data_IF_437227907666
#
_entry.id   IF_437227907666
#
_cell.length_a   1.000
_cell.length_b   1.000
_cell.length_c   1.000
_cell.angle_alpha   90.00
_cell.angle_beta   90.00
_cell.angle_gamma   90.00
#
_symmetry.space_group_name_H-M   'P 1'
#
loop_
_entity.id
_entity.type
_entity.pdbx_description
1 polymer ?
#
# COMPACT_ATOMS: atom_id res chain seq x y z
N UNK A 1 -19.08 -29.54 16.23
CA UNK A 1 -17.94 -28.65 15.97
C UNK A 1 -17.99 -27.01 16.89
N UNK A 2 -19.14 -26.38 16.31
CA UNK A 2 -19.20 -25.27 16.65
C UNK A 2 -20.25 -25.76 17.59
N UNK A 3 -21.33 -26.61 18.65
CA UNK A 3 -21.49 -26.27 19.72
C UNK A 3 -21.04 -26.61 20.34
N UNK A 4 -19.76 -27.19 20.61
CA UNK A 4 -18.67 -27.81 21.39
C UNK A 4 -18.46 -26.73 21.48
N UNK A 5 -17.55 -25.72 20.74
CA UNK A 5 -17.04 -24.36 20.73
C UNK A 5 -17.71 -23.47 21.77
N UNK A 6 -18.56 -23.09 21.65
CA UNK A 6 -19.53 -22.16 22.38
C UNK A 6 -19.71 -22.89 23.90
N UNK A 7 -19.64 -24.27 24.32
CA UNK A 7 -20.11 -25.04 25.40
C UNK A 7 -18.50 -24.79 26.28
N UNK A 8 -17.61 -24.68 25.04
CA UNK A 8 -16.15 -24.76 26.28
C UNK A 8 -16.05 -23.27 26.43
N UNK A 9 -16.28 -22.54 24.96
CA UNK A 9 -16.37 -20.74 25.84
C UNK A 9 -16.97 -20.22 26.83
N UNK A 10 -18.34 -20.79 26.76
CA UNK A 10 -19.08 -20.22 28.27
C UNK A 10 -18.51 -21.01 29.57
N UNK A 11 -18.13 -22.22 29.45
CA UNK A 11 -16.95 -22.78 30.59
C UNK A 11 -15.46 -21.82 31.00
N UNK A 12 -14.83 -21.73 29.77
CA UNK A 12 -13.89 -20.65 30.18
C UNK A 12 -14.01 -19.39 30.64
N UNK A 13 -15.09 -19.06 30.38
CA UNK A 13 -15.90 -17.42 30.91
C UNK A 13 -16.10 -17.72 32.33
N UNK A 14 -16.85 -18.66 32.87
CA UNK A 14 -16.95 -19.12 33.99
C UNK A 14 -16.01 -19.27 35.19
N UNK A 15 -15.02 -19.66 34.43
CA UNK A 15 -14.05 -19.70 35.51
C UNK A 15 -12.62 -19.08 35.19
N UNK A 16 -13.18 -17.67 34.36
CA UNK A 16 -12.27 -16.58 34.53
C UNK A 16 -12.69 -15.57 35.13
N UNK A 17 -11.47 -14.99 36.16
CA UNK A 17 -12.02 -13.92 37.25
C UNK A 17 -11.77 -12.74 36.17
N UNK A 18 -13.16 -12.23 36.06
CA UNK A 18 -13.45 -10.97 34.66
C UNK A 18 -12.53 -10.03 35.15
N UNK A 19 -12.24 -9.59 36.54
CA UNK A 19 -12.01 -8.14 37.02
C UNK A 19 -10.14 -8.49 37.32
N UNK A 20 -9.63 -9.88 36.25
CA UNK A 20 -8.32 -9.71 36.15
C UNK A 20 -7.62 -9.10 34.89
N UNK A 21 -6.59 -8.46 34.65
CA UNK A 21 -6.15 -9.20 33.55
C UNK A 21 -4.99 -10.07 33.54
N UNK A 22 -5.41 -11.27 32.82
CA UNK A 22 -5.28 -13.00 32.72
C UNK A 22 -4.01 -12.79 31.70
N UNK A 23 -3.01 -13.39 32.10
CA UNK A 23 -2.20 -13.57 31.24
C UNK A 23 -2.32 -15.10 30.38
N UNK A 24 -1.69 -14.49 29.07
CA UNK A 24 -1.57 -15.85 28.48
C UNK A 24 -1.27 -17.06 28.65
N UNK A 25 -0.73 -17.57 29.32
CA UNK A 25 -0.28 -18.88 29.88
C UNK A 25 -1.55 -19.05 31.04
N UNK A 26 -1.77 -18.18 31.70
CA UNK A 26 -2.93 -18.82 32.71
C UNK A 26 -4.47 -18.83 31.58
N UNK A 27 -4.43 -18.14 30.73
CA UNK A 27 -5.73 -18.76 30.11
C UNK A 27 -5.85 -19.57 29.49
N UNK A 28 -4.24 -19.89 28.70
CA UNK A 28 -4.03 -21.53 28.34
C UNK A 28 -4.31 -22.47 28.90
N UNK A 29 -3.99 -21.98 30.39
CA UNK A 29 -4.45 -23.67 31.39
C UNK A 29 -5.79 -23.26 31.69
N UNK A 30 -6.42 -22.31 31.82
CA UNK A 30 -7.56 -22.50 31.74
C UNK A 30 -8.83 -23.74 30.80
N UNK A 31 -8.15 -22.87 29.68
CA UNK A 31 -8.68 -23.44 28.30
C UNK A 31 -8.55 -24.83 28.27
N UNK A 32 -7.29 -25.23 28.71
CA UNK A 32 -6.61 -26.62 28.62
C UNK A 32 -7.66 -27.70 29.41
N UNK A 33 -7.48 -27.05 30.63
CA UNK A 33 -8.65 -27.77 31.85
C UNK A 33 -10.31 -27.94 31.45
N UNK A 34 -10.71 -26.81 30.55
CA UNK A 34 -11.84 -27.09 30.14
C UNK A 34 -12.25 -28.25 28.68
N UNK A 35 -10.92 -28.22 28.03
CA UNK A 35 -11.06 -28.97 26.69
C UNK A 35 -10.60 -30.46 27.58
N UNK A 36 -9.96 -30.66 28.61
CA UNK A 36 -9.75 -31.64 29.25
C UNK A 36 -11.26 -32.46 29.40
N UNK A 37 -11.66 -31.53 30.54
CA UNK A 37 -12.94 -31.96 31.27
C UNK A 37 -14.14 -32.57 30.40
N UNK A 38 -14.26 -32.12 28.99
CA UNK A 38 -14.95 -32.48 28.12
C UNK A 38 -14.59 -33.45 27.19
N UNK A 39 -13.26 -33.61 27.18
CA UNK A 39 -12.74 -34.52 25.79
C UNK A 39 -13.01 -35.85 27.14
N UNK A 40 -13.02 -36.36 28.29
CA UNK A 40 -13.18 -37.13 29.23
C UNK A 40 -14.51 -38.11 28.79
N UNK A 41 -15.81 -37.14 28.21
CA UNK A 41 -16.93 -37.11 27.99
C UNK A 41 -17.53 -37.65 26.42
N UNK A 42 -16.48 -37.10 25.31
CA UNK A 42 -16.41 -37.01 24.40
C UNK A 42 -15.18 -36.86 23.59
N UNK A 43 -15.01 -38.22 23.23
CA UNK A 43 -14.02 -38.69 22.42
C UNK A 43 -13.12 -37.73 21.36
N UNK A 44 -12.47 -36.53 21.70
CA UNK A 44 -12.09 -35.30 20.70
C UNK A 44 -10.68 -35.69 20.36
N UNK A 45 -10.09 -35.92 19.02
CA UNK A 45 -9.02 -36.39 18.37
C UNK A 45 -7.85 -34.94 19.09
N UNK A 46 -6.38 -35.54 19.40
CA UNK A 46 -5.24 -34.48 19.64
C UNK A 46 -5.48 -33.32 18.36
N UNK A 47 -5.91 -33.37 17.34
CA UNK A 47 -6.17 -32.32 16.34
C UNK A 47 -6.91 -31.62 16.48
N UNK A 48 -8.29 -32.10 17.29
CA UNK A 48 -9.51 -31.17 17.75
C UNK A 48 -8.98 -30.51 18.58
N UNK A 49 -8.39 -31.06 19.63
CA UNK A 49 -8.13 -30.59 21.04
C UNK A 49 -7.21 -28.92 20.30
N UNK A 50 -6.46 -29.15 19.92
CA UNK A 50 -5.52 -27.91 19.26
C UNK A 50 -5.93 -27.19 18.64
N UNK A 51 -6.95 -27.37 17.89
CA UNK A 51 -7.86 -26.78 17.03
C UNK A 51 -9.15 -25.75 18.07
N UNK A 52 -9.52 -25.97 18.85
CA UNK A 52 -10.22 -25.91 19.62
C UNK A 52 -9.60 -25.02 20.67
N UNK A 53 -8.39 -25.13 21.33
CA UNK A 53 -7.84 -24.32 21.78
C UNK A 53 -7.02 -23.23 21.10
N UNK A 54 -6.83 -22.92 20.05
CA UNK A 54 -6.62 -22.05 19.38
C UNK A 54 -7.75 -21.51 18.95
N UNK A 55 -9.05 -21.61 18.39
CA UNK A 55 -9.98 -20.90 18.30
C UNK A 55 -10.55 -19.97 19.98
N UNK A 56 -10.46 -20.64 20.67
CA UNK A 56 -10.91 -20.57 22.04
C UNK A 56 -10.09 -19.03 22.63
N UNK A 57 -8.54 -19.40 22.47
CA UNK A 57 -7.37 -18.49 22.60
C UNK A 57 -7.76 -17.28 21.48
N UNK A 58 -8.13 -17.28 20.43
CA UNK A 58 -8.06 -16.45 19.38
C UNK A 58 -9.86 -15.52 20.19
N UNK A 59 -10.64 -16.26 20.08
CA UNK A 59 -12.06 -15.59 20.42
C UNK A 59 -12.22 -14.35 21.66
N UNK A 60 -11.19 -14.92 22.76
CA UNK A 60 -10.95 -14.30 23.70
C UNK A 60 -10.03 -13.16 23.73
N UNK A 61 -8.78 -13.46 23.50
CA UNK A 61 -7.24 -12.39 23.69
C UNK A 61 -7.26 -12.00 22.31
N UNK A 62 -7.83 -12.37 21.25
CA UNK A 62 -7.24 -11.97 19.92
C UNK A 62 -8.21 -11.36 19.00
N UNK A 63 -8.18 -11.06 18.02
CA UNK A 63 -9.31 -10.77 16.86
C UNK A 63 -10.36 -11.88 16.13
N UNK A 64 -10.56 -12.95 16.77
CA UNK A 64 -11.38 -14.15 16.55
C UNK A 64 -11.09 -14.79 15.90
N UNK A 65 -12.32 -14.95 14.80
CA UNK A 65 -12.07 -15.84 13.66
C UNK A 65 -11.32 -15.23 12.40
N UNK A 66 -10.99 -13.47 12.20
CA UNK A 66 -10.19 -12.77 11.71
C UNK A 66 -8.61 -12.85 11.83
N UNK A 67 -8.37 -13.61 13.25
CA UNK A 67 -6.92 -14.07 13.51
C UNK A 67 -6.20 -15.36 12.14
N UNK A 68 -7.07 -16.38 12.00
CA UNK A 68 -6.51 -16.89 10.70
C UNK A 68 -6.27 -16.25 9.86
N UNK A 69 -6.88 -15.62 9.15
CA UNK A 69 -7.39 -14.74 7.73
C UNK A 69 -5.73 -13.75 7.94
N UNK A 70 -5.32 -12.99 8.64
CA UNK A 70 -4.25 -12.08 9.20
C UNK A 70 -2.91 -13.20 9.37
N UNK A 71 -3.29 -14.05 9.70
CA UNK A 71 -2.09 -15.01 9.58
C UNK A 71 -1.65 -15.88 8.15
N UNK A 72 -2.82 -15.81 7.11
CA UNK A 72 -2.33 -16.50 6.22
C UNK A 72 -2.04 -15.42 5.00
N UNK A 73 -0.60 -15.71 4.53
CA UNK A 73 0.11 -15.17 4.16
C UNK A 73 -0.21 -15.06 2.67
N UNK A 74 -0.95 -15.89 1.99
CA UNK A 74 -1.70 -15.56 0.46
C UNK A 74 -2.86 -14.92 0.26
N UNK A 75 -3.20 -14.12 1.50
CA UNK A 75 -4.67 -13.21 1.12
C UNK A 75 -4.01 -12.13 1.43
N UNK A 76 -4.47 -10.89 0.49
CA UNK A 76 -4.02 -9.07 0.36
C UNK A 76 -4.96 -8.45 1.05
N UNK A 77 -6.15 -8.83 1.16
CA UNK A 77 -7.58 -8.00 1.65
C UNK A 77 -8.42 -9.11 2.15
N UNK A 78 -9.09 -8.53 3.12
CA UNK A 78 -10.13 -8.43 4.05
C UNK A 78 -11.07 -7.70 3.87
N UNK A 79 -12.53 -8.28 3.46
CA UNK A 79 -13.75 -7.26 3.39
C UNK A 79 -14.87 -8.17 3.88
N UNK A 80 -15.22 -7.18 5.46
CA UNK A 80 -16.20 -7.96 6.42
C UNK A 80 -17.34 -6.88 5.94
N UNK A 81 -18.62 -7.47 5.70
CA UNK A 81 -20.28 -6.79 5.04
C UNK A 81 -20.65 -7.24 5.99
N UNK A 82 -21.11 -7.00 7.37
CA UNK A 82 -21.70 -7.15 8.32
C UNK A 82 -21.21 -8.53 8.92
N UNK A 83 -22.15 -8.94 9.65
CA UNK A 83 -21.22 -10.43 10.30
C UNK A 83 -21.15 -11.92 9.44
N UNK A 84 -21.90 -11.92 8.35
CA UNK A 84 -22.62 -12.83 7.55
C UNK A 84 -21.47 -12.97 6.78
N UNK A 85 -21.08 -11.74 6.37
CA UNK A 85 -20.33 -11.83 4.87
C UNK A 85 -18.80 -11.66 4.81
N UNK A 86 -18.32 -12.34 4.41
CA UNK A 86 -16.28 -11.65 4.81
C UNK A 86 -15.98 -12.45 3.43
N UNK A 87 -15.20 -11.76 2.50
CA UNK A 87 -14.59 -11.82 1.57
C UNK A 87 -13.31 -11.77 1.52
N UNK A 88 -12.32 -12.41 0.85
CA UNK A 88 -10.94 -12.32 1.16
C UNK A 88 -10.60 -12.05 -0.92
N UNK A 89 -9.77 -11.67 -0.76
CA UNK A 89 -8.73 -12.06 -1.98
C UNK A 89 -7.34 -12.42 -1.85
N UNK A 90 -7.30 -13.74 -2.56
CA UNK A 90 -5.75 -14.02 -2.74
C UNK A 90 -5.48 -13.67 -4.03
N UNK A 91 -4.22 -14.09 -4.48
CA UNK A 91 -3.72 -14.20 -5.98
C UNK A 91 -4.43 -13.05 -6.85
N UNK A 92 -5.02 -12.11 -6.59
CA UNK A 92 -5.58 -10.95 -7.11
C UNK A 92 -7.27 -11.16 -7.49
N UNK A 93 -7.73 -12.35 -6.47
CA UNK A 93 -9.58 -12.81 -6.58
C UNK A 93 -9.98 -12.90 -5.51
N UNK A 94 -11.23 -12.03 -5.90
CA UNK A 94 -12.16 -12.24 -4.39
C UNK A 94 -13.01 -13.11 -4.88
N UNK A 95 -13.04 -14.09 -3.17
CA UNK A 95 -13.81 -15.10 -2.64
C UNK A 95 -14.65 -15.25 -1.55
N UNK A 96 -15.52 -15.63 -1.57
CA UNK A 96 -16.51 -15.61 -0.63
C UNK A 96 -16.02 -16.59 0.53
N UNK A 97 -15.28 -16.19 1.67
CA UNK A 97 -14.69 -16.94 3.10
C UNK A 97 -16.39 -17.95 3.84
N UNK A 98 -16.34 -19.16 4.02
CA UNK A 98 -16.99 -19.77 4.42
C UNK A 98 -17.43 -19.55 5.69
N UNK A 99 -16.82 -18.90 6.89
CA UNK A 99 -16.89 -18.70 8.44
C UNK A 99 -17.76 -17.58 8.39
N UNK A 100 -18.37 -16.92 9.47
CA UNK A 100 -19.11 -15.72 10.09
C UNK A 100 -18.71 -15.77 11.16
N UNK A 101 -19.09 -14.21 11.77
CA UNK A 101 -18.86 -13.75 13.38
C UNK A 101 -20.27 -14.56 14.07
N UNK A 102 -20.48 -14.73 15.34
CA UNK A 102 -21.69 -15.08 15.66
C UNK A 102 -22.57 -14.14 15.95
N UNK A 103 -22.57 -13.07 15.96
CA UNK A 103 -23.52 -12.07 15.70
C UNK A 103 -22.96 -10.43 15.18
N UNK A 104 -23.48 -9.79 15.16
CA UNK A 104 -23.21 -8.41 15.12
C UNK A 104 -22.56 -7.65 15.88
N UNK A 105 -23.17 -7.38 17.35
CA UNK A 105 -22.26 -7.33 18.65
C UNK A 105 -20.69 -7.92 18.59
N UNK A 106 -20.85 -9.05 18.06
CA UNK A 106 -19.45 -9.69 18.23
C UNK A 106 -18.48 -9.08 17.17
N UNK A 107 -18.91 -8.31 16.07
CA UNK A 107 -18.31 -7.83 14.63
C UNK A 107 -17.70 -6.52 15.72
N UNK A 108 -18.81 -5.69 16.49
CA UNK A 108 -18.94 -4.31 16.85
C UNK A 108 -17.95 -4.07 17.89
N UNK A 109 -17.66 -5.81 18.73
CA UNK A 109 -16.97 -5.92 19.68
C UNK A 109 -15.27 -5.27 19.22
N UNK A 110 -15.17 -6.54 18.00
CA UNK A 110 -14.03 -6.83 17.35
C UNK A 110 -13.43 -5.43 16.68
N UNK A 111 -14.33 -4.38 16.00
CA UNK A 111 -14.05 -3.09 15.55
C UNK A 111 -13.95 -2.19 16.82
N UNK A 112 -14.22 -2.49 17.72
CA UNK A 112 -13.88 -1.64 18.99
C UNK A 112 -12.48 -1.68 19.65
N UNK A 113 -12.05 -3.33 19.69
CA UNK A 113 -10.70 -3.76 19.94
C UNK A 113 -9.45 -3.50 19.59
N UNK A 114 -9.80 -3.48 17.79
CA UNK A 114 -9.16 -2.93 16.68
C UNK A 114 -8.95 -1.31 16.49
N UNK A 115 -9.87 -0.80 17.09
CA UNK A 115 -9.92 0.49 17.13
C UNK A 115 -9.17 1.04 18.65
N UNK A 116 -9.15 0.23 19.98
CA UNK A 116 -8.52 0.30 21.01
C UNK A 116 -6.93 0.47 20.69
N UNK A 117 -6.47 -0.78 19.91
CA UNK A 117 -5.12 -1.24 20.00
C UNK A 117 -4.61 -0.14 19.15
N UNK A 118 -4.45 1.01 18.68
CA UNK A 118 -4.20 2.01 18.16
C UNK A 118 -4.57 2.91 18.65
N UNK A 119 -4.91 3.18 20.17
CA UNK A 119 -5.72 4.34 21.00
C UNK A 119 -6.72 4.87 19.87
N UNK A 120 -7.56 4.52 19.47
CA UNK A 120 -8.84 5.25 18.85
C UNK A 120 -10.14 4.67 19.47
N UNK A 121 -11.45 5.71 19.36
CA UNK A 121 -12.19 4.89 19.48
C UNK A 121 -13.42 4.86 18.46
N UNK A 122 -14.63 3.99 17.79
CA UNK A 122 -15.47 3.95 17.02
C UNK A 122 -16.59 3.80 17.80
N UNK A 123 -17.46 4.18 17.09
CA UNK A 123 -19.14 3.92 18.43
C UNK A 123 -19.80 4.86 17.39
N UNK A 124 -20.98 5.24 17.63
CA UNK A 124 -22.48 5.57 17.01
C UNK A 124 -21.26 7.16 16.39
N UNK A 125 -20.96 7.86 17.55
CA UNK A 125 -20.67 9.19 17.57
C UNK A 125 -19.31 9.37 16.28
N UNK A 126 -18.56 8.55 16.55
CA UNK A 126 -17.26 8.32 15.53
C UNK A 126 -17.33 7.12 14.84
N UNK A 127 -18.50 6.74 14.02
CA UNK A 127 -18.64 5.91 12.97
C UNK A 127 -17.87 5.25 11.84
N UNK A 128 -16.54 6.40 11.58
CA UNK A 128 -15.68 5.63 10.77
C UNK A 128 -14.39 6.06 11.18
N UNK A 129 -13.77 5.14 10.81
CA UNK A 129 -12.45 4.99 11.77
C UNK A 129 -10.80 3.95 10.96
N UNK A 130 -10.48 4.82 10.65
CA UNK A 130 -9.49 4.06 9.67
C UNK A 130 -7.71 4.15 10.80
N UNK A 131 -7.60 2.90 10.54
CA UNK A 131 -6.51 2.67 11.85
C UNK A 131 -5.41 1.29 11.42
N UNK A 132 -4.37 1.30 11.83
CA UNK A 132 -3.42 0.09 11.74
C UNK A 132 -3.51 -1.38 12.79
N UNK A 133 -3.39 -2.22 12.30
CA UNK A 133 -2.46 -3.03 13.56
C UNK A 133 -1.36 -3.30 13.61
N UNK A 134 -0.73 -4.16 14.67
CA UNK A 134 0.48 -4.25 15.04
C UNK A 134 1.89 -4.42 13.68
N UNK A 135 0.73 -5.52 12.86
CA UNK A 135 1.88 -5.54 11.47
C UNK A 135 1.85 -4.44 10.45
N UNK A 136 1.17 -3.52 10.59
CA UNK A 136 1.22 -2.50 9.77
C UNK A 136 -0.27 -2.34 9.28
N UNK A 137 -0.66 -3.75 8.61
CA UNK A 137 -1.72 -3.78 7.95
C UNK A 137 -3.16 -2.77 8.45
N UNK A 138 -3.41 -2.03 7.17
CA UNK A 138 -4.77 -1.29 7.09
C UNK A 138 -5.98 -1.19 7.70
N UNK A 139 -6.47 -1.01 8.29
CA UNK A 139 -8.33 -1.07 8.76
C UNK A 139 -8.88 -0.14 8.45
N UNK A 140 -10.14 0.18 7.47
CA UNK A 140 -10.90 1.07 7.70
C UNK A 140 -12.37 0.23 8.59
N UNK A 141 -12.55 1.09 9.15
CA UNK A 141 -13.77 0.19 9.64
C UNK A 141 -14.99 1.48 9.61
N UNK A 142 -16.26 0.96 9.48
CA UNK A 142 -17.41 1.63 9.35
C UNK A 142 -18.50 1.28 9.94
N UNK A 143 -19.31 1.60 11.01
CA UNK A 143 -20.55 1.43 12.13
C UNK A 143 -21.60 1.95 12.04
N UNK A 144 -22.60 1.42 12.29
CA UNK A 144 -23.77 2.36 12.35
C UNK A 144 -24.02 3.67 12.89
N UNK A 145 -24.41 4.67 12.35
CA UNK A 145 -25.55 4.60 11.81
C UNK A 145 -25.52 4.66 9.80
N UNK A 146 -24.01 4.69 9.70
CA UNK A 146 -23.81 4.84 8.43
C UNK A 146 -23.64 3.58 7.78
N UNK A 147 -23.43 2.32 8.26
CA UNK A 147 -23.34 1.01 7.70
C UNK A 147 -24.46 0.55 8.05
N UNK A 148 -25.51 0.68 6.74
CA UNK A 148 -26.73 0.09 7.24
C UNK A 148 -27.27 -1.43 7.56
N UNK A 149 -26.69 -2.29 6.90
CA UNK A 149 -26.05 -3.57 6.75
C UNK A 149 -25.75 -4.40 8.09
N UNK A 150 -24.76 -3.57 9.09
CA UNK A 150 -24.23 -3.95 10.08
C UNK A 150 -22.63 -3.19 9.74
N UNK A 151 -21.79 -3.43 10.83
CA UNK A 151 -20.40 -3.15 10.38
C UNK A 151 -19.60 -3.49 9.61
N UNK A 152 -18.86 -2.69 8.92
CA UNK A 152 -18.54 -2.82 7.71
C UNK A 152 -16.94 -2.71 8.42
N UNK A 153 -16.18 -3.77 7.94
CA UNK A 153 -14.77 -3.82 8.14
C UNK A 153 -13.90 -3.95 6.87
N UNK A 154 -12.53 -3.65 6.47
CA UNK A 154 -11.49 -3.80 5.17
C UNK A 154 -10.46 -3.79 5.79
N UNK A 155 -9.41 -5.06 6.03
CA UNK A 155 -8.14 -4.66 6.36
C UNK A 155 -7.61 -5.27 4.72
N UNK A 156 -6.72 -4.24 4.88
CA UNK A 156 -5.48 -4.58 3.58
C UNK A 156 -4.13 -4.47 4.17
N UNK A 157 -3.73 -6.13 4.39
CA UNK A 157 -2.83 -6.64 4.97
C UNK A 157 -1.62 -6.06 4.37
N UNK A 158 -0.30 -5.58 5.47
CA UNK A 158 1.13 -5.06 4.64
C UNK A 158 1.84 -6.43 4.39
N UNK A 159 2.70 -6.29 3.65
CA UNK A 159 3.60 -7.68 3.68
C UNK A 159 5.05 -7.40 3.80
N UNK A 160 5.42 -8.33 4.91
CA UNK A 160 7.00 -8.08 5.39
C UNK A 160 7.73 -7.98 4.42
N UNK A 161 7.94 -9.16 3.56
CA UNK A 161 8.71 -9.15 2.01
C UNK A 161 8.29 -8.28 1.05
N UNK A 162 8.73 -7.11 0.98
CA UNK A 162 8.69 -6.05 -0.53
C UNK A 162 8.93 -7.14 -1.51
N UNK A 163 7.62 -6.94 -2.40
CA UNK A 163 8.57 -7.07 -3.95
C UNK A 163 9.41 -6.51 -4.98
N UNK A 164 10.34 -7.18 -5.10
CA UNK A 164 11.69 -6.54 -5.90
C UNK A 164 11.26 -6.01 -6.77
N UNK A 165 12.43 -5.64 -7.88
CA UNK A 165 12.36 -5.50 -9.47
C UNK A 165 12.71 -7.07 -10.32
N UNK A 166 13.23 -8.04 -9.35
CA UNK A 166 13.45 -9.20 -9.90
C UNK A 166 12.20 -9.93 -10.07
N UNK A 167 11.58 -10.03 -9.08
CA UNK A 167 10.17 -10.64 -8.76
C UNK A 167 9.38 -10.13 -9.45
N UNK A 168 9.19 -9.01 -10.27
CA UNK A 168 8.33 -8.15 -11.27
C UNK A 168 8.82 -8.12 -12.33
N UNK A 169 9.97 -8.90 -12.73
CA UNK A 169 10.39 -9.78 -14.04
C UNK A 169 9.47 -10.96 -13.99
N UNK A 170 10.05 -11.37 -12.87
CA UNK A 170 9.51 -12.86 -13.30
C UNK A 170 7.80 -12.63 -13.18
N UNK A 171 7.41 -12.04 -12.49
CA UNK A 171 5.43 -11.68 -13.19
C UNK A 171 5.22 -11.38 -14.32
N UNK A 172 6.77 -11.10 -14.96
CA UNK A 172 6.40 -10.60 -16.54
C UNK A 172 5.53 -9.12 -16.14
N UNK A 173 5.77 -8.58 -15.33
CA UNK A 173 5.22 -7.19 -15.08
C UNK A 173 5.84 -6.32 -15.95
N UNK A 174 7.38 -6.68 -15.87
CA UNK A 174 8.55 -5.34 -16.91
C UNK A 174 9.37 -6.25 -17.71
N UNK A 175 9.70 -6.44 -17.99
CA UNK A 175 11.19 -7.03 -18.95
C UNK A 175 12.14 -6.47 -18.33
N UNK A 176 13.12 -7.08 -18.07
CA UNK A 176 14.53 -7.12 -17.95
C UNK A 176 15.47 -5.60 -18.51
N UNK A 177 15.35 -5.87 -19.57
CA UNK A 177 16.05 -4.30 -20.51
C UNK A 177 15.65 -2.71 -19.88
N UNK A 178 13.51 -2.80 -19.38
CA UNK A 178 13.00 -1.29 -19.21
C UNK A 178 14.07 -1.96 -17.43
N UNK A 179 14.08 -2.50 -17.12
CA UNK A 179 14.08 -2.43 -15.54
C UNK A 179 15.77 -1.42 -16.00
N UNK A 180 16.55 -2.58 -16.33
CA UNK A 180 17.99 -2.08 -16.40
C UNK A 180 17.85 -0.30 -16.49
N UNK A 181 17.30 0.16 -18.04
CA UNK A 181 17.51 1.11 -17.94
C UNK A 181 16.61 2.10 -17.02
N UNK A 182 15.45 2.04 -16.43
CA UNK A 182 14.84 2.56 -15.41
C UNK A 182 15.68 2.82 -13.79
N UNK A 183 16.85 1.64 -13.42
CA UNK A 183 17.94 1.79 -12.78
C UNK A 183 18.63 2.70 -12.98
N UNK A 184 19.44 2.74 -14.43
CA UNK A 184 20.11 3.55 -15.15
C UNK A 184 19.42 5.20 -14.27
N UNK A 185 18.16 5.83 -14.75
CA UNK A 185 17.69 6.81 -14.66
C UNK A 185 17.33 6.71 -13.15
N UNK A 186 17.22 6.30 -12.22
CA UNK A 186 17.15 6.72 -10.86
C UNK A 186 18.94 6.88 -10.30
N UNK A 187 19.23 5.83 -11.04
CA UNK A 187 20.95 6.36 -10.56
C UNK A 187 21.29 7.96 -10.71
N UNK A 188 20.97 8.50 -12.27
CA UNK A 188 21.24 9.37 -12.76
C UNK A 188 20.53 10.53 -12.13
N UNK A 189 18.77 10.05 -11.46
CA UNK A 189 18.84 10.97 -10.69
C UNK A 189 17.32 11.50 -11.75
N UNK A 190 16.96 11.32 -12.43
CA UNK A 190 16.00 11.50 -12.73
C UNK A 190 14.75 11.17 -12.05
N UNK A 191 13.79 12.76 -12.20
CA UNK A 191 13.00 12.74 -11.34
C UNK A 191 11.46 11.90 -12.40
N UNK A 192 10.85 10.73 -11.59
CA UNK A 192 10.09 9.71 -11.87
C UNK A 192 8.78 10.09 -11.45
N UNK A 193 7.82 10.33 -12.46
CA UNK A 193 6.60 9.74 -11.64
C UNK A 193 6.06 8.48 -12.14
N UNK A 194 5.10 7.72 -11.43
CA UNK A 194 4.94 6.47 -11.29
C UNK A 194 2.82 6.36 -11.09
N UNK A 195 2.31 6.30 -12.60
CA UNK A 195 0.93 6.62 -13.01
C UNK A 195 0.05 5.27 -13.07
N UNK A 196 -1.10 5.05 -12.74
CA UNK A 196 -2.09 4.41 -13.19
C UNK A 196 -3.58 3.98 -12.41
N UNK A 197 -3.87 3.05 -12.64
CA UNK A 197 -5.57 2.69 -12.08
C UNK A 197 -5.14 2.50 -10.49
N UNK A 198 -6.79 2.19 -9.99
CA UNK A 198 -6.61 1.45 -8.95
C UNK A 198 -6.13 0.07 -8.72
N UNK A 199 -5.17 -0.37 -7.87
CA UNK A 199 -4.93 -1.71 -7.69
C UNK A 199 -3.52 -2.01 -9.50
N UNK A 200 -3.61 -0.93 -9.58
CA UNK A 200 -2.39 -1.07 -10.71
C UNK A 200 -0.55 -1.45 -10.01
N UNK A 201 -0.69 -1.75 -8.82
CA UNK A 201 0.64 -1.60 -8.24
C UNK A 201 1.73 -1.04 -8.00
N UNK A 202 1.47 0.61 -8.40
CA UNK A 202 1.84 1.65 -8.01
C UNK A 202 3.26 1.91 -6.95
N UNK A 203 2.52 1.90 -5.70
CA UNK A 203 3.03 1.64 -4.21
C UNK A 203 4.16 0.68 -4.16
N UNK A 204 3.82 -0.63 -5.07
CA UNK A 204 5.04 -1.60 -5.65
C UNK A 204 5.96 -1.78 -6.18
N UNK A 205 5.43 -0.64 -7.56
CA UNK A 205 6.57 -0.38 -8.55
C UNK A 205 7.58 0.90 -7.51
N UNK A 206 7.15 1.65 -7.31
CA UNK A 206 7.41 2.80 -6.52
C UNK A 206 8.45 2.00 -5.39
N UNK A 207 8.12 1.60 -4.78
CA UNK A 207 9.18 0.71 -3.51
C UNK A 207 10.11 0.24 -4.47
N UNK A 208 10.30 -1.11 -5.71
CA UNK A 208 11.12 -1.57 -6.42
C UNK A 208 11.91 -0.84 -6.65
N UNK A 209 11.25 0.66 -7.91
CA UNK A 209 12.52 1.65 -7.74
C UNK A 209 13.24 2.70 -6.94
N UNK A 210 12.65 2.49 -5.81
CA UNK A 210 13.64 3.33 -4.39
C UNK A 210 15.00 2.25 -4.29
N UNK A 211 14.41 0.80 -4.27
CA UNK A 211 15.93 0.30 -4.20
C UNK A 211 17.06 0.27 -4.59
N UNK A 212 16.95 0.75 -6.06
CA UNK A 212 17.82 1.81 -6.83
C UNK A 212 18.40 2.56 -6.42
N UNK A 213 18.05 3.38 -5.67
CA UNK A 213 18.90 4.54 -5.21
C UNK A 213 19.99 4.42 -4.38
N UNK A 214 21.22 5.04 -4.30
CA UNK A 214 22.86 4.68 -4.11
C UNK A 214 22.49 5.11 -2.68
N UNK A 215 23.02 4.35 -1.97
CA UNK A 215 22.85 3.59 -0.89
C UNK A 215 23.57 4.83 0.84
N UNK A 216 24.33 5.87 0.09
CA UNK A 216 25.10 6.83 1.02
C UNK A 216 24.32 7.85 0.46
N UNK A 217 23.10 8.01 -0.12
CA UNK A 217 21.97 9.01 -0.04
C UNK A 217 21.08 9.30 1.06
N UNK A 218 20.65 10.41 1.92
CA UNK A 218 20.14 10.75 2.45
C UNK A 218 18.51 10.94 1.91
N UNK A 219 17.52 9.76 2.07
CA UNK A 219 16.09 9.71 1.53
C UNK A 219 14.97 10.08 2.57
N UNK A 220 14.24 10.77 2.50
CA UNK A 220 13.02 11.31 2.70
C UNK A 220 11.70 10.39 2.25
N UNK A 221 10.66 9.76 3.07
CA UNK A 221 9.44 9.48 2.34
C UNK A 221 8.37 10.16 2.87
N UNK A 222 7.61 10.26 2.51
CA UNK A 222 6.13 10.74 2.83
C UNK A 222 5.30 10.33 2.71
N UNK A 223 4.39 9.79 3.15
CA UNK A 223 3.32 9.02 2.90
C UNK A 223 2.13 9.22 3.45
N UNK A 224 0.81 9.36 2.94
CA UNK A 224 -0.36 9.39 4.17
C UNK A 224 -0.53 7.88 4.91
N UNK A 225 0.04 7.06 4.98
CA UNK A 225 0.21 5.99 5.04
C UNK A 225 1.38 5.19 5.01
N UNK A 226 2.34 4.78 5.66
CA UNK A 226 3.57 4.31 5.47
C UNK A 226 3.74 2.58 5.34
N UNK A 227 3.53 2.66 3.32
CA UNK A 227 3.40 1.33 2.85
C UNK A 227 4.78 1.04 1.94
N UNK A 228 5.81 2.30 2.02
CA UNK A 228 7.42 2.05 1.45
C UNK A 228 8.03 1.26 2.09
N UNK A 229 9.16 0.21 1.79
CA UNK A 229 9.64 -0.36 2.58
C UNK A 229 11.37 -0.25 1.60
N UNK A 230 11.87 0.72 1.88
CA UNK A 230 13.10 1.21 1.35
C UNK A 230 14.28 0.22 2.22
N UNK A 231 14.83 -0.35 1.63
CA UNK A 231 16.16 -1.06 1.90
C UNK A 231 17.34 -0.67 1.24
N UNK A 232 18.16 -0.91 2.15
CA UNK A 232 19.71 -0.76 2.35
C UNK A 232 20.20 0.75 1.60
N UNK A 233 19.06 1.73 2.11
CA UNK A 233 19.54 3.01 2.28
C UNK A 233 19.78 3.10 4.19
N UNK A 234 21.01 4.33 4.39
CA UNK A 234 21.35 3.64 5.75
C UNK A 234 20.77 5.09 6.00
N UNK A 235 20.56 6.10 5.42
CA UNK A 235 19.88 7.61 5.89
C UNK A 235 18.85 7.85 5.34
N UNK A 236 17.61 7.12 6.11
CA UNK A 236 16.20 6.42 5.42
C UNK A 236 15.39 7.78 6.91
N UNK A 237 14.44 8.46 6.38
CA UNK A 237 13.45 9.03 7.27
C UNK A 237 11.82 8.63 6.73
N UNK A 238 11.26 8.34 7.33
CA UNK A 238 10.23 8.04 6.73
C UNK A 238 9.02 8.85 7.72
N UNK A 239 8.20 9.92 7.01
CA UNK A 239 7.33 10.82 7.67
C UNK A 239 5.85 10.31 7.27
N UNK A 240 5.09 10.30 7.92
CA UNK A 240 3.53 10.18 7.73
C UNK A 240 2.95 11.43 8.33
N UNK A 241 1.25 11.54 7.48
CA UNK A 241 0.48 11.85 7.95
C UNK A 241 -0.30 11.88 8.99
N UNK A 242 -0.14 12.97 9.71
CA UNK A 242 -1.43 13.20 10.84
C UNK A 242 -2.65 13.74 10.66
N UNK A 243 -3.58 13.21 10.12
CA UNK A 243 -4.98 13.00 10.03
C UNK A 243 -6.09 13.81 11.80
N UNK A 244 -6.75 15.17 11.94
CA UNK A 244 -7.26 15.37 12.70
C UNK A 244 -7.98 14.40 13.87
N UNK A 245 -8.13 14.13 15.27
CA UNK A 245 -8.89 13.50 15.76
C UNK A 245 -9.38 14.34 16.87
N UNK A 246 -10.44 13.99 17.32
CA UNK A 246 -10.89 14.68 18.58
C UNK A 246 -10.31 15.56 20.07
N UNK A 247 -9.25 14.46 20.24
CA UNK A 247 -7.96 15.04 20.97
C UNK A 247 -6.72 15.34 20.26
N UNK A 248 -7.08 15.62 19.17
CA UNK A 248 -6.04 16.79 18.69
C UNK A 248 -6.48 17.11 17.12
N UNK A 249 -6.56 18.46 17.22
CA UNK A 249 -6.78 19.23 16.17
C UNK A 249 -5.91 19.83 15.43
N UNK A 250 -4.73 19.00 15.37
CA UNK A 250 -3.45 19.78 14.97
C UNK A 250 -3.53 18.58 13.59
N UNK A 251 -4.18 18.53 12.43
CA UNK A 251 -3.54 17.77 11.00
C UNK A 251 -2.05 17.99 10.46
N UNK A 252 -1.50 17.47 9.82
CA UNK A 252 -0.23 17.33 9.57
C UNK A 252 -0.51 16.39 8.32
N UNK A 253 -0.76 17.68 6.89
CA UNK A 253 -0.86 17.02 5.71
C UNK A 253 0.63 16.56 5.06
N UNK A 254 0.92 16.37 3.92
CA UNK A 254 1.27 15.90 2.80
C UNK A 254 2.30 17.15 2.57
N UNK A 255 1.45 18.39 2.40
CA UNK A 255 2.21 19.41 1.92
C UNK A 255 2.60 19.99 3.16
N UNK A 256 2.96 19.91 4.63
CA UNK A 256 3.23 20.05 5.87
C UNK A 256 4.22 19.59 5.63
N UNK A 257 4.70 18.10 5.40
CA UNK A 257 5.76 17.17 5.56
C UNK A 257 6.77 17.42 3.93
N UNK A 258 6.39 17.90 2.87
CA UNK A 258 7.45 18.03 1.61
C UNK A 258 7.78 19.71 1.81
N UNK A 259 7.34 20.47 2.79
CA UNK A 259 8.08 22.27 3.15
C UNK A 259 8.82 21.40 4.33
N UNK A 260 8.67 20.63 4.96
CA UNK A 260 9.49 20.15 6.36
C UNK A 260 10.64 19.93 5.69
N UNK A 261 10.46 18.83 5.01
CA UNK A 261 11.68 17.93 4.52
C UNK A 261 12.40 18.54 3.38
N UNK A 262 12.34 19.63 3.02
CA UNK A 262 13.06 20.55 2.25
C UNK A 262 14.22 21.21 3.14
N UNK A 263 13.92 21.37 4.78
CA UNK A 263 14.32 22.21 5.92
C UNK A 263 15.81 20.55 5.89
N UNK A 264 15.45 19.70 6.00
CA UNK A 264 16.08 18.41 6.74
C UNK A 264 17.23 17.80 5.46
N UNK A 265 17.85 18.93 4.77
CA UNK A 265 19.10 18.44 3.81
C UNK A 265 18.56 17.43 2.73
N UNK A 266 17.78 16.74 2.22
CA UNK A 266 17.59 15.15 1.42
C UNK A 266 18.00 15.42 0.67
N UNK A 267 18.53 14.21 -0.21
CA UNK A 267 19.47 14.07 -1.38
C UNK A 267 17.71 13.46 -2.60
N UNK A 268 16.53 13.00 -1.70
CA UNK A 268 15.87 12.81 -2.45
C UNK A 268 14.54 12.98 -1.29
N UNK A 269 13.36 12.99 -2.14
CA UNK A 269 11.97 13.18 -1.63
C UNK A 269 11.30 11.75 -2.13
N UNK A 270 10.64 11.27 -1.47
CA UNK A 270 9.90 10.39 -2.43
C UNK A 270 8.50 10.61 -1.62
N UNK A 271 7.19 10.66 -2.40
CA UNK A 271 5.64 10.90 -2.17
C UNK A 271 5.30 9.91 -2.78
N UNK A 272 4.82 9.59 -1.25
CA UNK A 272 4.02 7.93 -1.96
C UNK A 272 2.83 7.98 -2.58
N UNK A 273 1.73 8.83 -2.64
CA UNK A 273 0.74 9.54 -3.61
C UNK A 273 0.42 10.75 -3.40
N UNK A 274 0.56 11.80 -4.57
CA UNK A 274 -0.16 12.42 -5.04
C UNK A 274 -1.28 12.46 -5.14
N UNK A 275 -2.73 13.18 -4.41
CA UNK A 275 -4.05 13.27 -4.65
C UNK A 275 -4.59 14.82 -4.61
N UNK A 276 -3.61 15.59 -4.45
CA UNK A 276 -4.04 17.25 -3.97
C UNK A 276 -3.25 18.04 -4.50
N UNK A 277 -3.34 19.52 -3.59
CA UNK A 277 -2.98 20.49 -3.63
C UNK A 277 -1.39 20.46 -3.34
N UNK A 278 -1.10 18.99 -2.37
CA UNK A 278 0.98 19.10 -2.53
C UNK A 278 1.02 18.67 -3.96
N UNK A 279 0.91 18.86 -4.94
CA UNK A 279 1.41 18.04 -6.45
C UNK A 279 2.30 19.61 -6.23
N UNK A 280 1.70 20.77 -6.23
CA UNK A 280 2.42 22.25 -5.99
C UNK A 280 3.90 21.88 -5.35
N UNK A 281 3.63 21.70 -4.05
CA UNK A 281 5.16 21.67 -3.14
C UNK A 281 6.59 20.61 -3.94
N UNK A 282 5.79 19.42 -4.48
CA UNK A 282 6.24 18.22 -4.41
C UNK A 282 7.02 18.83 -6.01
N UNK A 283 6.40 19.51 -7.54
CA UNK A 283 6.70 19.63 -8.55
C UNK A 283 7.98 21.09 -8.04
N UNK A 284 7.61 21.90 -6.92
CA UNK A 284 8.91 22.75 -6.57
C UNK A 284 9.86 21.95 -6.07
N UNK A 285 9.93 20.80 -5.11
CA UNK A 285 11.19 19.79 -4.40
C UNK A 285 11.76 19.24 -5.73
N UNK A 286 10.77 18.46 -6.43
CA UNK A 286 11.80 18.02 -8.16
C UNK A 286 12.51 19.29 -8.84
N UNK A 287 12.07 20.04 -8.72
CA UNK A 287 12.19 21.61 -9.66
C UNK A 287 13.73 22.64 -8.97
N UNK A 288 14.07 22.17 -7.59
CA UNK A 288 14.85 23.00 -7.20
C UNK A 288 15.54 22.54 -6.30
N UNK A 289 16.41 21.38 -6.85
CA UNK A 289 17.94 20.60 -6.46
C UNK A 289 17.23 19.34 -5.78
N UNK A 290 16.33 19.10 -5.69
CA UNK A 290 15.91 17.32 -5.50
C UNK A 290 16.07 16.67 -6.58
N UNK A 291 16.85 16.82 -7.02
CA UNK A 291 16.83 15.90 -8.47
C UNK A 291 16.66 14.11 -8.13
N UNK A 292 16.07 13.45 -9.00
CA UNK A 292 15.73 12.05 -8.66
C UNK A 292 14.63 11.88 -7.70
N UNK A 293 13.67 12.22 -7.30
CA UNK A 293 12.63 12.40 -6.17
C UNK A 293 11.29 11.59 -7.39
N UNK A 294 10.95 10.82 -6.38
CA UNK A 294 9.62 10.20 -6.94
C UNK A 294 8.35 10.40 -6.46
N UNK A 295 7.43 9.88 -7.22
CA UNK A 295 5.82 10.46 -6.68
C UNK A 295 5.08 9.05 -7.74
N UNK A 296 4.31 8.68 -7.02
CA UNK A 296 2.90 8.20 -7.78
C UNK A 296 1.69 9.06 -8.18
N UNK A 297 0.76 8.52 -8.77
CA UNK A 297 -0.55 9.69 -8.57
C UNK A 297 -1.34 8.59 -9.59
N UNK A 298 -2.72 8.13 -9.40
CA UNK A 298 -4.20 8.25 -10.36
C UNK A 298 -4.21 8.59 -11.66
N UNK A 299 -4.36 8.11 -12.84
CA UNK A 299 -4.54 8.22 -13.99
C UNK A 299 -4.87 7.20 -14.94
N UNK A 300 -4.85 7.35 -16.49
CA UNK A 300 -5.80 6.54 -17.32
C UNK A 300 -4.49 6.47 -18.24
N UNK A 301 -3.54 7.54 -18.59
CA UNK A 301 -2.53 7.27 -19.12
C UNK A 301 -1.22 8.36 -18.66
N UNK A 302 -0.52 8.32 -19.46
CA UNK A 302 0.66 9.02 -19.23
C UNK A 302 0.66 10.98 -19.37
N UNK A 303 -0.42 11.22 -20.16
CA UNK A 303 -0.69 12.23 -20.43
C UNK A 303 -1.77 13.09 -20.02
N UNK A 304 -2.40 12.48 -19.56
CA UNK A 304 -3.78 12.31 -18.30
C UNK A 304 -3.21 12.38 -16.88
N UNK A 305 -2.18 11.75 -16.77
CA UNK A 305 -1.32 12.49 -14.99
C UNK A 305 -1.16 13.68 -15.43
N UNK A 306 -0.29 14.09 -16.53
CA UNK A 306 -0.08 16.02 -16.34
C UNK A 306 -0.97 16.70 -16.28
N UNK A 307 -2.15 16.33 -17.32
CA UNK A 307 -3.76 17.20 -16.99
C UNK A 307 -4.08 16.98 -15.89
N UNK A 308 -3.93 15.91 -14.54
CA UNK A 308 -4.43 15.93 -13.73
C UNK A 308 -3.40 16.53 -12.71
N UNK A 309 -2.44 16.67 -12.55
CA UNK A 309 -1.38 16.98 -11.73
C UNK A 309 -1.48 18.49 -12.21
N UNK A 310 -1.70 19.22 -13.29
CA UNK A 310 -2.07 20.37 -13.41
C UNK A 310 -3.34 20.88 -12.48
N UNK A 311 -4.39 20.18 -12.15
CA UNK A 311 -6.05 19.96 -11.62
C UNK A 311 -5.42 20.10 -9.96
N UNK A 312 -4.71 19.16 -9.57
CA UNK A 312 -4.49 19.19 -8.14
C UNK A 312 -3.85 20.41 -7.61
N UNK A 313 -2.80 20.78 -8.96
CA UNK A 313 -2.20 22.56 -9.02
C UNK A 313 -2.97 23.66 -8.07
N UNK A 314 -4.42 23.47 -9.31
CA UNK A 314 -5.50 24.52 -8.88
C UNK A 314 -6.42 24.36 -8.18
N UNK A 315 -5.61 22.85 -7.22
CA UNK A 315 -7.05 23.31 -6.22
C UNK A 315 -6.23 23.82 -4.87
N UNK A 316 -4.54 24.56 -5.07
CA UNK A 316 -4.22 24.88 -3.63
C UNK A 316 -3.56 26.12 -3.80
N UNK A 317 -4.22 26.86 -5.52
CA UNK A 317 -3.14 28.28 -5.66
C UNK A 317 -4.33 28.38 -7.23
N UNK A 318 -4.66 29.76 -7.10
CA UNK A 318 -4.65 30.57 -8.81
C UNK A 318 -3.34 30.69 -9.45
N UNK A 319 -3.47 30.54 -10.42
CA UNK A 319 -2.23 30.43 -11.25
C UNK A 319 -2.67 30.14 -12.96
N UNK A 320 -1.77 30.81 -13.82
CA UNK A 320 -2.27 30.30 -15.37
C UNK A 320 -1.61 29.01 -15.41
N UNK A 321 -2.85 28.40 -16.32
CA UNK A 321 -2.68 27.04 -16.53
C UNK A 321 -1.40 26.52 -17.35
N UNK A 322 -0.74 27.44 -18.27
CA UNK A 322 0.38 27.53 -19.22
C UNK A 322 1.46 27.17 -17.91
N UNK A 323 1.48 28.19 -16.81
CA UNK A 323 2.52 28.35 -15.75
C UNK A 323 2.85 27.62 -15.63
N UNK A 324 2.02 26.60 -15.01
CA UNK A 324 1.70 25.43 -14.48
C UNK A 324 2.37 24.14 -15.24
N UNK A 325 1.62 24.01 -16.33
CA UNK A 325 1.96 23.10 -17.26
C UNK A 325 3.50 23.44 -17.87
N UNK A 326 4.50 24.09 -17.68
CA UNK A 326 5.52 24.48 -17.71
C UNK A 326 6.59 23.62 -16.71
N UNK A 327 5.86 24.39 -15.45
CA UNK A 327 6.18 23.80 -14.21
C UNK A 327 6.63 22.27 -14.26
N UNK A 328 5.08 21.76 -14.65
CA UNK A 328 5.28 20.18 -14.46
C UNK A 328 6.07 19.74 -15.61
N UNK A 329 6.00 20.10 -16.38
CA UNK A 329 7.34 20.01 -17.75
C UNK A 329 8.91 19.93 -17.31
N UNK A 330 9.32 21.23 -16.29
CA UNK A 330 10.37 21.32 -15.70
C UNK A 330 10.78 20.20 -14.77
N UNK A 331 9.94 19.81 -13.80
CA UNK A 331 9.69 19.07 -12.83
C UNK A 331 10.01 17.52 -13.04
N UNK A 332 9.37 17.26 -14.15
CA UNK A 332 9.34 15.72 -14.01
C UNK A 332 10.12 15.02 -15.54
N UNK A 333 10.42 14.11 -15.38
CA UNK A 333 11.20 13.85 -16.56
C UNK A 333 10.70 12.70 -16.86
N UNK A 334 10.00 11.53 -16.16
CA UNK A 334 10.11 10.42 -16.46
C UNK A 334 8.66 10.05 -15.74
N UNK A 335 7.50 9.31 -16.88
CA UNK A 335 6.44 9.00 -16.47
C UNK A 335 6.36 7.28 -16.77
N UNK A 336 6.47 6.42 -15.94
CA UNK A 336 6.51 5.21 -15.69
C UNK A 336 4.36 4.79 -15.48
N UNK A 337 3.62 4.37 -16.94
CA UNK A 337 2.03 4.24 -16.31
C UNK A 337 2.26 2.58 -16.57
N UNK A 338 1.50 2.19 -15.31
CA UNK A 338 0.97 0.96 -14.61
C UNK A 338 -0.68 0.78 -15.05
N UNK A 339 -0.55 -0.70 -15.50
CA UNK A 339 -2.19 -1.32 -15.91
C UNK A 339 -2.72 -2.76 -15.17
N UNK A 340 -3.51 -2.10 -14.79
CA UNK A 340 -3.96 -3.68 -14.42
C UNK A 340 -4.64 -4.54 -15.77
N UNK A 341 -4.36 -5.60 -15.77
CA UNK A 341 -5.19 -5.85 -17.16
C UNK A 341 -6.32 -7.00 -17.44
N UNK A 342 -6.92 -6.98 -17.59
CA UNK A 342 -8.28 -7.93 -17.36
C UNK A 342 -8.07 -9.40 -17.07
N UNK A 343 -6.95 -10.06 -17.06
CA UNK A 343 -6.64 -11.04 -16.37
C UNK A 343 -5.93 -11.05 -14.95
N UNK A 344 -6.03 -9.95 -14.70
CA UNK A 344 -5.54 -9.37 -13.57
C UNK A 344 -3.97 -9.17 -13.23
N UNK A 345 -2.99 -9.40 -14.09
CA UNK A 345 -1.90 -9.34 -13.80
C UNK A 345 -1.32 -7.76 -14.24
N UNK A 346 -0.48 -7.35 -13.64
CA UNK A 346 -0.20 -5.47 -13.60
C UNK A 346 1.34 -5.83 -14.37
N UNK A 347 1.18 -4.86 -15.14
CA UNK A 347 1.95 -4.60 -16.23
C UNK A 347 2.31 -2.96 -16.31
N UNK A 348 3.49 -2.95 -16.82
CA UNK A 348 4.25 -1.60 -17.00
C UNK A 348 3.68 -1.56 -18.48
N UNK A 349 2.71 -0.41 -18.55
CA UNK A 349 2.14 -0.32 -20.06
C UNK A 349 3.08 0.46 -21.00
N UNK A 350 3.96 1.87 -20.49
CA UNK A 350 4.84 2.69 -20.89
C UNK A 350 5.26 2.92 -19.84
N UNK A 351 6.80 3.34 -20.99
CA UNK A 351 7.84 4.09 -20.12
C UNK A 351 8.04 5.84 -21.23
N UNK A 352 7.28 7.05 -20.73
CA UNK A 352 7.56 8.12 -21.39
C UNK A 352 8.04 8.94 -21.03
N UNK A 353 9.29 9.65 -21.73
CA UNK A 353 10.10 10.96 -21.05
C UNK A 353 9.36 12.53 -21.62
N UNK A 354 9.13 13.28 -20.98
CA UNK A 354 8.44 14.61 -20.83
C UNK A 354 9.86 15.36 -21.21
N UNK A 355 9.79 15.83 -22.27
CA UNK A 355 10.50 16.82 -22.39
C UNK A 355 10.26 18.13 -23.19
N UNK A 356 9.02 18.41 -22.47
CA UNK A 356 8.67 20.20 -22.50
C UNK A 356 7.23 20.37 -22.71
N UNK A 357 6.88 21.79 -22.73
CA UNK A 357 5.68 22.06 -23.17
C UNK A 357 5.89 23.08 -23.80
N UNK A 358 5.17 22.70 -25.15
CA UNK A 358 4.90 23.50 -26.25
C UNK A 358 4.37 23.62 -27.52
N UNK A 359 3.19 24.98 -27.75
CA UNK A 359 2.11 25.25 -28.47
C UNK A 359 0.65 24.48 -27.83
N UNK A 360 0.66 25.22 -26.41
CA UNK A 360 -0.24 24.48 -25.69
C UNK A 360 -0.43 22.64 -25.27
N UNK A 361 0.99 22.06 -25.41
CA UNK A 361 0.82 20.52 -25.11
C UNK A 361 1.78 20.07 -24.94
N UNK A 362 2.42 19.12 -23.83
CA UNK A 362 3.28 18.43 -23.52
C UNK A 362 4.00 18.00 -24.65
N UNK A 363 5.08 17.87 -24.73
CA UNK A 363 5.93 16.69 -25.88
C UNK A 363 6.61 15.97 -25.05
N UNK A 364 5.49 14.29 -25.51
CA UNK A 364 5.96 13.36 -24.79
C UNK A 364 6.51 12.54 -25.89
N UNK A 365 7.61 11.71 -25.48
CA UNK A 365 8.78 10.86 -25.99
C UNK A 365 8.48 9.24 -25.28
N UNK A 366 7.46 8.37 -25.66
CA UNK A 366 7.41 6.98 -25.41
C UNK A 366 9.29 6.07 -25.64
N UNK A 367 9.38 5.18 -24.61
CA UNK A 367 10.52 5.55 -24.71
C UNK A 367 10.25 3.45 -24.78
N UNK A 368 9.09 3.00 -23.90
CA UNK A 368 9.00 1.13 -23.83
C UNK A 368 7.10 1.34 -24.03
N UNK A 369 7.10 0.70 -24.94
CA UNK A 369 5.29 1.16 -25.13
C UNK A 369 4.94 -1.03 -24.64
N UNK A 370 3.86 -1.51 -23.83
CA UNK A 370 3.02 -2.94 -23.70
C UNK A 370 2.71 -3.14 -25.41
N UNK A 371 2.73 -4.05 -25.69
CA UNK A 371 2.49 -4.68 -26.75
C UNK A 371 1.56 -6.36 -26.53
N UNK A 372 0.41 -6.15 -26.46
CA UNK A 372 -0.66 -6.98 -26.30
C UNK A 372 -0.29 -8.48 -27.58
N UNK A 373 0.15 -9.21 -27.86
CA UNK A 373 -0.04 -10.01 -28.63
C UNK A 373 -1.22 -11.29 -28.97
N UNK A 374 -1.86 -11.52 -27.90
CA UNK A 374 -3.33 -12.31 -27.53
C UNK A 374 -3.79 -12.40 -26.76
N UNK A 375 -4.10 -13.72 -26.15
CA UNK A 375 -4.48 -14.61 -25.02
C UNK A 375 -3.90 -16.09 -25.24
N UNK A 376 -3.60 -16.56 -23.79
CA UNK A 376 -3.29 -18.14 -23.88
C UNK A 376 -4.96 -18.63 -23.52
N UNK A 377 -5.03 -20.10 -24.03
CA UNK A 377 -5.56 -21.06 -23.50
C UNK A 377 -6.64 -20.53 -22.30
N UNK A 378 -5.91 -20.46 -21.02
CA UNK A 378 -6.13 -20.03 -19.67
C UNK A 378 -6.84 -18.66 -19.65
N UNK A 379 -7.36 -17.50 -20.69
CA UNK A 379 -7.64 -16.42 -20.75
C UNK A 379 -5.97 -15.30 -20.13
N UNK A 380 -4.98 -15.95 -20.25
CA UNK A 380 -3.92 -15.08 -19.54
C UNK A 380 -3.46 -14.55 -21.04
N UNK A 381 -3.07 -13.01 -20.69
CA UNK A 381 -2.91 -12.20 -21.68
C UNK A 381 -1.11 -12.42 -21.80
N UNK A 382 -0.97 -12.46 -23.28
CA UNK A 382 0.59 -12.74 -23.72
C UNK A 382 1.00 -11.01 -24.66
N UNK A 383 2.34 -10.79 -24.04
CA UNK A 383 2.73 -9.36 -24.44
C UNK A 383 3.66 -9.02 -23.92
N UNK A 384 4.78 -8.02 -24.38
CA UNK A 384 5.85 -7.67 -24.00
C UNK A 384 6.10 -6.33 -23.81
N UNK A 385 6.92 -5.75 -23.11
CA UNK A 385 7.14 -4.51 -22.78
C UNK A 385 8.23 -4.32 -24.04
N UNK A 386 7.95 -3.55 -24.96
CA UNK A 386 8.72 -3.23 -26.01
C UNK A 386 9.46 -2.02 -26.28
N UNK A 387 11.25 -1.96 -26.12
CA UNK A 387 11.36 -0.24 -26.61
C UNK A 387 11.12 0.51 -28.02
N UNK A 388 11.22 1.27 -27.92
CA UNK A 388 10.64 2.13 -28.93
C UNK A 388 11.73 2.58 -29.76
N UNK A 389 11.45 3.14 -30.97
CA UNK A 389 13.08 3.51 -31.73
C UNK A 389 13.15 5.00 -31.15
N UNK A 390 12.08 5.67 -30.31
CA UNK A 390 13.23 6.95 -30.10
C UNK A 390 14.25 6.77 -28.68
N UNK A 391 15.15 7.51 -28.66
CA UNK A 391 15.98 7.53 -27.71
C UNK A 391 15.63 8.81 -26.92
N UNK A 392 16.30 8.49 -25.25
CA UNK A 392 16.30 9.53 -24.80
C UNK A 392 16.49 11.05 -24.73
N UNK A 393 16.02 12.19 -24.94
CA UNK A 393 16.46 12.99 -25.26
C UNK A 393 17.07 14.09 -24.43
N UNK A 394 16.60 14.70 -23.28
CA UNK A 394 17.43 14.46 -22.12
C UNK A 394 18.42 14.18 -21.55
N UNK A 395 19.44 14.31 -22.11
CA UNK A 395 20.91 13.47 -21.08
C UNK A 395 21.60 13.87 -20.65
N UNK A 396 21.25 15.26 -20.00
CA UNK A 396 22.35 16.04 -19.52
C UNK A 396 22.72 15.25 -17.85
N UNK A 397 21.47 14.75 -17.56
CA UNK A 397 21.75 14.39 -16.50
C UNK A 397 22.91 12.80 -16.24
N UNK A 398 22.79 11.90 -17.34
CA UNK A 398 23.41 10.99 -17.88
C UNK A 398 24.84 11.21 -17.94
N UNK A 399 25.05 12.58 -18.05
CA UNK A 399 26.49 13.31 -18.80
C UNK A 399 27.24 13.49 -17.47
N UNK A 400 26.68 14.41 -16.90
CA UNK A 400 26.85 14.52 -15.73
C UNK A 400 27.24 13.51 -14.68
N UNK A 401 26.73 12.24 -14.52
CA UNK A 401 26.81 11.04 -13.53
C UNK A 401 27.82 10.93 -13.73
N UNK A 402 28.37 10.97 -15.68
CA UNK A 402 29.51 9.76 -15.82
C UNK A 402 30.69 11.06 -15.36
N UNK A 403 30.68 12.03 -15.49
CA UNK A 403 31.71 13.06 -15.02
C UNK A 403 31.62 13.06 -13.51
N UNK A 404 30.93 12.42 -13.16
CA UNK A 404 31.06 12.61 -11.22
C UNK A 404 31.44 11.38 -10.86
N UNK A 405 31.51 10.42 -11.52
CA UNK A 405 32.60 8.84 -11.21
C UNK A 405 31.09 8.11 -10.39
N UNK A 406 29.65 8.57 -10.73
CA UNK A 406 28.73 7.50 -10.03
C UNK A 406 28.48 6.32 -10.93
N UNK A 407 28.81 6.27 -12.04
CA UNK A 407 28.80 4.99 -13.33
C UNK A 407 30.42 4.79 -13.23
N UNK A 408 30.45 3.63 -12.67
CA UNK A 408 31.42 2.50 -13.14
C UNK A 408 30.71 1.89 -14.08
N UNK A 409 31.03 2.47 -15.45
CA UNK A 409 29.70 1.30 -16.63
C UNK A 409 31.17 -0.08 -16.52
N UNK A 410 30.40 -1.18 -16.35
CA UNK A 410 30.69 -2.12 -17.06
C UNK A 410 29.95 -2.24 -18.74
N UNK A 411 31.77 -2.37 -19.06
CA UNK A 411 31.74 -2.45 -20.91
C UNK A 411 31.48 -3.75 -20.89
#
# INVERSE_FOLDING_TARGET
MEELFFELKQKVYEKLDINLDVSDEDLYKVIDVCIYEISQHRGLSVHNRELLRQQLYNSIKRLDILQELLEDDDITEIMINGYKDIFIEKKGRITKWNKQFESREKLEDIAQRIAAMSNKTINEAIPIVDTRLADGSRVNMVLSPIAIDGPVITIRKFYDTPIDIDRLIELGSITKEAADFLELLVKCRYNIFVSGGTGSGKTTFLNALSNFIPKDERVITIEDSAELQIQGVGNLVRLEVRKSNMECDNEVSIRDLIRSSLRMRPDRIIVGETRGEEALDMLQAMGTGHDGSLSTGHSNSSKDMLTRLRTMVLMGIDMPAEAIDRQIASAIDIIVHLKRMRDKTRKVWEITEVCGYKNNEFELVPLYKYVEEGEDKNGKIIGTLKRQNNSLKNTEKLEWSKDTGTMQCKS
#
